data_IF_415367949707
#
_entry.id   IF_415367949707
#
_cell.length_a   1.000
_cell.length_b   1.000
_cell.length_c   1.000
_cell.angle_alpha   90.00
_cell.angle_beta   90.00
_cell.angle_gamma   90.00
#
_symmetry.space_group_name_H-M   'P 1'
#
loop_
_entity.id
_entity.type
_entity.pdbx_description
1 polymer ?
#
# COMPACT_ATOMS: atom_id res chain seq x y z
N UNK A 1 -0.73 2.72 15.66
CA UNK A 1 -0.10 1.57 14.72
C UNK A 1 -1.16 1.54 13.76
N UNK A 2 -2.31 1.73 13.22
CA UNK A 2 -3.48 1.77 11.98
C UNK A 2 -3.20 2.94 10.92
N UNK A 3 -3.43 3.08 9.83
CA UNK A 3 -3.38 4.21 9.23
C UNK A 3 -4.78 4.25 8.20
N UNK A 4 -5.17 5.29 8.08
CA UNK A 4 -6.31 4.91 6.73
C UNK A 4 -6.10 6.75 6.24
N UNK A 5 -6.59 6.37 4.78
CA UNK A 5 -6.81 7.48 3.62
C UNK A 5 -7.62 7.92 3.08
N UNK A 6 -7.89 8.98 2.28
CA UNK A 6 -8.60 8.42 1.20
C UNK A 6 -8.07 10.02 0.44
N UNK A 7 -8.76 9.89 -0.99
CA UNK A 7 -8.64 11.01 -1.61
C UNK A 7 -9.29 10.98 -2.99
N UNK A 8 -9.70 12.36 -3.21
CA UNK A 8 -10.96 12.31 -4.62
C UNK A 8 -10.89 13.47 -5.19
N UNK A 9 -11.25 13.29 -6.62
CA UNK A 9 -11.47 14.68 -7.52
C UNK A 9 -12.01 14.03 -8.40
N UNK A 10 -12.59 14.78 -9.64
CA UNK A 10 -13.77 14.93 -10.88
C UNK A 10 -13.39 13.09 -11.26
N UNK A 11 -11.55 12.95 -11.32
CA UNK A 11 -11.71 11.50 -12.71
C UNK A 11 -11.36 10.09 -11.95
N UNK A 12 -11.29 10.49 -10.17
CA UNK A 12 -10.87 9.04 -9.47
C UNK A 12 -11.85 9.27 -7.65
N UNK A 13 -12.21 8.29 -7.40
CA UNK A 13 -11.88 8.14 -5.67
C UNK A 13 -10.88 7.10 -5.35
N UNK A 14 -10.29 7.33 -4.11
CA UNK A 14 -9.35 6.18 -3.68
C UNK A 14 -9.45 6.15 -2.41
N UNK A 15 -9.53 4.98 -1.55
CA UNK A 15 -9.65 4.66 0.25
C UNK A 15 -8.74 3.69 0.05
N UNK A 16 -7.94 3.68 1.56
CA UNK A 16 -6.31 2.84 1.28
C UNK A 16 -6.92 2.92 3.34
N UNK A 17 -6.02 1.42 3.61
CA UNK A 17 -6.17 1.19 4.92
C UNK A 17 -4.71 0.62 5.14
N UNK A 18 -4.66 0.78 6.31
CA UNK A 18 -2.79 0.00 6.57
C UNK A 18 -3.38 -0.28 7.96
N UNK A 19 -2.76 -1.75 8.45
CA UNK A 19 -2.74 -2.60 9.64
C UNK A 19 -1.27 -2.84 9.88
N UNK A 20 -0.91 -1.74 11.09
CA UNK A 20 0.56 -1.69 10.88
C UNK A 20 0.86 -3.19 11.94
N UNK A 21 2.07 -4.02 11.80
CA UNK A 21 2.17 -5.27 12.75
C UNK A 21 2.43 -4.85 14.28
N UNK A 22 1.48 -5.67 15.52
CA UNK A 22 1.47 -5.40 16.64
C UNK A 22 2.21 -6.27 17.24
N UNK A 23 3.59 -6.47 17.29
CA UNK A 23 4.63 -7.04 17.55
C UNK A 23 5.47 -5.85 18.33
N UNK A 24 6.32 -5.86 19.28
CA UNK A 24 7.26 -4.95 19.62
C UNK A 24 8.54 -4.90 18.85
N UNK A 25 8.83 -6.23 18.00
CA UNK A 25 9.59 -6.14 16.97
C UNK A 25 9.73 -4.93 16.07
N UNK A 26 8.66 -4.90 15.64
CA UNK A 26 8.42 -3.57 14.97
C UNK A 26 7.72 -2.26 15.36
N UNK A 27 9.23 -1.39 15.96
CA UNK A 27 8.76 -0.48 16.60
C UNK A 27 8.26 0.78 15.73
N UNK A 28 8.59 0.97 14.79
CA UNK A 28 8.12 2.44 13.87
C UNK A 28 6.95 2.21 12.65
N UNK A 29 5.95 0.28 13.39
CA UNK A 29 4.74 0.31 12.17
C UNK A 29 3.78 1.43 12.27
N UNK A 30 3.53 2.33 13.23
CA UNK A 30 2.86 3.61 12.83
C UNK A 30 3.08 4.63 11.58
N UNK A 31 4.17 4.88 12.01
CA UNK A 31 4.73 5.59 10.57
C UNK A 31 5.10 4.52 9.01
N UNK A 32 5.33 3.39 9.53
CA UNK A 32 5.20 2.03 8.60
C UNK A 32 3.94 2.21 7.54
N UNK A 33 2.64 2.10 8.88
CA UNK A 33 1.41 2.53 7.64
C UNK A 33 0.85 3.20 7.20
N UNK A 34 1.70 4.55 7.87
CA UNK A 34 1.33 6.00 7.49
C UNK A 34 1.66 6.17 6.27
N UNK A 35 3.16 5.54 5.94
CA UNK A 35 3.37 5.95 4.91
C UNK A 35 3.47 5.17 3.59
N UNK A 36 2.42 3.67 3.91
CA UNK A 36 1.83 2.84 3.05
C UNK A 36 0.63 3.55 2.09
N UNK A 37 0.09 4.23 3.28
CA UNK A 37 -1.39 5.15 3.01
C UNK A 37 -0.69 6.18 1.67
N UNK A 38 0.24 6.94 2.26
CA UNK A 38 0.84 8.32 1.40
C UNK A 38 1.37 7.61 0.29
N UNK A 39 2.13 6.60 0.13
CA UNK A 39 3.01 6.11 -1.50
C UNK A 39 1.74 5.47 -1.45
N UNK A 40 0.65 4.72 -1.07
CA UNK A 40 0.04 4.23 -2.42
C UNK A 40 -1.54 5.38 -3.05
N UNK A 41 -2.18 6.94 -2.20
CA UNK A 41 -2.54 7.63 -3.05
C UNK A 41 -1.82 7.96 -3.90
N UNK A 42 -0.15 8.28 -3.79
CA UNK A 42 0.26 9.65 -4.07
C UNK A 42 0.58 8.38 -5.52
N UNK A 43 0.70 7.08 -5.92
CA UNK A 43 1.15 6.26 -6.55
C UNK A 43 0.15 5.93 -7.61
N UNK A 44 -1.34 5.90 -7.36
CA UNK A 44 -2.65 5.87 -7.57
C UNK A 44 -2.93 6.69 -8.76
N UNK A 45 -2.85 8.31 -7.67
CA UNK A 45 -2.99 9.44 -8.54
C UNK A 45 -2.02 9.48 -9.84
N UNK A 46 -0.62 9.24 -9.53
CA UNK A 46 0.07 9.31 -10.95
C UNK A 46 -0.53 8.44 -11.91
N UNK A 47 -0.71 7.28 -11.73
CA UNK A 47 -1.48 6.16 -12.42
C UNK A 47 -2.05 6.27 -12.86
N UNK A 48 -3.35 6.59 -12.55
CA UNK A 48 -4.63 7.14 -13.28
C UNK A 48 -4.72 8.42 -13.64
N UNK A 49 -4.00 9.35 -13.75
CA UNK A 49 -3.17 10.21 -14.36
C UNK A 49 -2.46 10.50 -15.84
N UNK A 50 -1.63 9.27 -15.37
CA UNK A 50 -0.82 8.68 -16.60
C UNK A 50 -1.73 8.04 -17.75
N UNK A 51 -2.28 7.49 -17.78
CA UNK A 51 -3.61 6.64 -18.60
C UNK A 51 -4.52 7.29 -18.86
N UNK A 52 -4.86 8.30 -18.20
CA UNK A 52 -5.97 9.02 -18.97
C UNK A 52 -5.02 10.56 -20.05
N UNK A 53 -3.68 10.82 -19.89
CA UNK A 53 -3.26 11.64 -20.58
C UNK A 53 -2.91 11.14 -21.72
N UNK A 54 -2.30 9.62 -21.75
CA UNK A 54 -1.56 8.80 -22.64
C UNK A 54 -2.78 8.38 -23.15
N UNK A 55 -3.89 8.18 -23.19
CA UNK A 55 -5.10 7.23 -23.30
C UNK A 55 -4.90 5.77 -23.53
N UNK A 56 -4.59 5.35 -22.42
CA UNK A 56 -3.95 3.63 -21.91
C UNK A 56 -5.12 3.13 -21.65
N UNK A 57 -5.59 2.16 -22.59
CA UNK A 57 -6.47 1.15 -22.10
C UNK A 57 -5.83 0.09 -21.17
N UNK A 58 -6.42 0.51 -19.97
CA UNK A 58 -5.69 -0.65 -18.60
C UNK A 58 -6.12 -1.68 -18.57
N UNK A 59 -7.74 -1.58 -19.47
CA UNK A 59 -8.37 -3.23 -19.47
C UNK A 59 -7.43 -4.05 -20.33
N UNK A 60 -6.76 -3.74 -21.57
CA UNK A 60 -6.08 -4.73 -22.69
C UNK A 60 -4.89 -5.74 -21.38
N UNK A 61 -4.29 -5.10 -20.39
CA UNK A 61 -3.57 -5.40 -19.73
C UNK A 61 -3.14 -5.23 -18.21
N UNK A 62 -4.50 -5.31 -17.88
CA UNK A 62 -4.64 -5.16 -16.67
C UNK A 62 -3.54 -5.49 -15.23
N UNK A 63 -3.43 -6.68 -15.45
CA UNK A 63 -2.69 -7.66 -14.67
C UNK A 63 -0.50 -6.74 -14.84
N UNK A 64 -0.58 -6.65 -15.65
CA UNK A 64 0.72 -6.20 -15.98
C UNK A 64 0.57 -4.10 -15.18
N UNK A 65 0.18 -3.46 -15.90
CA UNK A 65 -0.32 -2.44 -15.14
C UNK A 65 -0.25 -2.47 -13.47
N UNK A 66 -1.62 -3.21 -12.98
CA UNK A 66 -1.42 -3.31 -11.83
C UNK A 66 -0.38 -3.84 -10.78
N UNK A 67 0.39 -4.61 -11.59
CA UNK A 67 1.52 -5.40 -10.81
C UNK A 67 2.61 -3.98 -11.00
N UNK A 68 2.91 -3.22 -11.86
CA UNK A 68 3.87 -1.74 -12.25
C UNK A 68 3.29 -1.02 -10.95
N UNK A 69 1.93 -0.85 -10.64
CA UNK A 69 1.25 -0.08 -9.84
C UNK A 69 2.23 -0.34 -8.58
N UNK A 70 1.95 -1.40 -8.27
CA UNK A 70 2.49 -2.35 -6.97
C UNK A 70 3.65 -2.23 -6.49
N UNK A 71 4.58 -2.39 -7.45
CA UNK A 71 6.09 -2.11 -7.93
C UNK A 71 6.19 -0.53 -7.44
N UNK A 72 5.80 0.39 -8.20
CA UNK A 72 5.91 1.88 -7.30
C UNK A 72 5.48 2.33 -6.07
N UNK A 73 4.35 1.32 -5.33
CA UNK A 73 3.72 1.62 -4.25
C UNK A 73 4.86 1.04 -3.23
N UNK A 74 5.88 0.59 -3.35
CA UNK A 74 6.95 -0.41 -2.43
C UNK A 74 7.87 0.55 -2.69
N UNK A 75 8.10 1.46 -4.20
CA UNK A 75 9.33 1.77 -4.31
C UNK A 75 8.98 3.27 -3.11
N UNK A 76 8.03 4.06 -3.48
CA UNK A 76 7.73 4.85 -2.73
C UNK A 76 7.64 5.08 -1.69
N UNK A 77 7.04 3.71 -0.84
CA UNK A 77 6.72 3.63 0.76
C UNK A 77 8.56 2.93 1.36
N UNK A 78 9.83 2.43 0.41
CA UNK A 78 11.17 2.39 0.85
C UNK A 78 11.28 3.34 0.84
N UNK A 79 11.65 4.43 -0.25
CA UNK A 79 12.26 5.77 -0.43
C UNK A 79 11.53 6.75 1.27
N UNK A 80 10.24 6.45 1.50
CA UNK A 80 10.20 7.42 2.84
C UNK A 80 10.63 6.04 3.76
N UNK A 81 10.77 5.60 4.10
CA UNK A 81 11.13 4.54 5.48
C UNK A 81 12.82 4.80 5.12
N UNK A 82 13.66 4.70 4.02
CA UNK A 82 14.91 5.08 3.84
C UNK A 82 15.12 6.30 4.68
N UNK A 83 14.73 7.43 4.08
CA UNK A 83 14.36 8.91 4.57
C UNK A 83 13.72 9.24 5.89
N UNK A 84 13.13 8.29 6.37
CA UNK A 84 12.50 8.26 7.84
C UNK A 84 13.92 8.02 8.63
N UNK A 85 14.72 6.75 8.62
CA UNK A 85 15.88 6.02 8.84
C UNK A 85 17.13 6.94 8.96
N UNK A 86 17.31 7.59 7.74
CA UNK A 86 18.54 8.78 7.80
C UNK A 86 18.39 9.88 8.61
N UNK A 87 17.02 10.35 8.98
CA UNK A 87 16.32 12.07 9.62
C UNK A 87 16.36 11.08 11.37
N UNK A 88 16.04 9.94 11.39
CA UNK A 88 15.73 9.55 12.82
C UNK A 88 15.85 8.17 12.96
N UNK A 89 17.92 7.95 13.18
CA UNK A 89 18.41 6.80 13.43
C UNK A 89 17.61 6.06 14.77
N UNK A 90 17.46 4.24 14.92
CA UNK A 90 17.09 4.24 16.34
C UNK A 90 17.79 4.21 17.36
N UNK A 91 17.00 4.60 18.49
CA UNK A 91 17.35 5.22 19.81
C UNK A 91 17.52 3.60 20.70
N UNK A 92 18.79 4.05 21.42
CA UNK A 92 18.40 2.88 22.23
C UNK A 92 17.20 2.52 22.93
N UNK A 93 16.00 3.51 23.45
CA UNK A 93 15.05 3.00 23.71
C UNK A 93 14.30 2.32 22.80
N UNK A 94 14.25 2.64 21.35
CA UNK A 94 13.66 2.00 20.95
C UNK A 94 13.61 0.15 20.34
N UNK A 95 15.25 0.08 20.65
CA UNK A 95 16.10 -1.28 20.38
C UNK A 95 16.00 -1.85 22.09
N UNK A 96 15.97 -1.34 22.86
CA UNK A 96 15.66 -1.99 24.43
C UNK A 96 14.54 -2.78 24.52
N UNK A 97 13.84 -2.73 23.05
CA UNK A 97 12.41 -3.07 23.15
C UNK A 97 11.95 -3.78 22.38
N UNK A 98 12.83 -4.51 21.64
CA UNK A 98 13.00 -5.35 20.41
C UNK A 98 14.04 -6.66 20.85
N UNK A 99 13.54 -7.68 20.36
CA UNK A 99 13.92 -8.82 20.53
C UNK A 99 15.32 -8.66 20.16
N UNK A 100 16.46 -9.58 21.06
CA UNK A 100 17.75 -9.04 20.19
C UNK A 100 17.94 -9.80 19.26
N UNK A 101 17.27 -10.33 18.45
CA UNK A 101 17.62 -10.79 16.53
C UNK A 101 17.06 -9.68 15.95
N UNK A 102 16.21 -8.95 15.94
CA UNK A 102 15.60 -7.98 15.29
C UNK A 102 16.48 -6.83 16.08
N UNK A 103 17.44 -6.20 17.24
CA UNK A 103 17.76 -5.55 17.81
C UNK A 103 19.21 -5.28 16.77
N UNK A 104 20.03 -6.77 16.65
CA UNK A 104 21.38 -7.05 15.84
C UNK A 104 21.09 -6.39 14.58
N UNK A 105 20.04 -6.44 13.91
CA UNK A 105 19.55 -6.41 12.64
C UNK A 105 19.07 -4.91 12.28
N UNK A 106 18.61 -4.51 13.09
CA UNK A 106 18.43 -2.66 12.80
C UNK A 106 19.57 -2.00 13.78
N UNK A 107 20.63 -2.53 14.20
CA UNK A 107 21.53 -1.64 14.55
C UNK A 107 22.51 -1.87 13.66
N UNK A 108 23.13 -2.80 12.79
CA UNK A 108 23.59 -3.33 11.49
C UNK A 108 23.51 -2.77 10.44
N UNK A 109 22.32 -1.95 10.13
CA UNK A 109 21.37 -0.97 8.90
C UNK A 109 21.28 -2.19 8.02
N UNK A 110 20.73 -3.79 8.30
CA UNK A 110 20.26 -4.21 7.78
C UNK A 110 18.75 -4.72 8.01
N UNK A 111 18.07 -4.89 6.79
CA UNK A 111 16.53 -4.68 6.80
C UNK A 111 15.62 -3.93 7.54
N UNK A 112 16.41 -2.64 8.11
CA UNK A 112 15.79 -1.55 8.73
C UNK A 112 13.92 -1.30 8.52
N UNK A 113 13.69 -1.41 7.09
CA UNK A 113 12.52 -1.39 6.21
C UNK A 113 11.53 -2.20 7.28
N UNK A 114 12.10 -3.81 8.53
CA UNK A 114 11.09 -4.54 9.04
C UNK A 114 10.57 -3.81 10.07
N UNK A 115 11.13 -2.70 10.65
CA UNK A 115 10.53 -2.12 12.14
C UNK A 115 9.55 -1.04 11.31
N UNK A 116 9.13 -1.05 9.95
CA UNK A 116 7.98 -0.44 9.61
C UNK A 116 6.79 -1.16 9.18
N UNK A 117 6.82 -2.82 9.47
CA UNK A 117 5.99 -3.99 8.80
C UNK A 117 4.55 -2.82 9.25
N UNK A 118 3.82 -3.54 7.98
CA UNK A 118 2.12 -3.35 8.09
C UNK A 118 1.74 -3.92 6.79
N UNK A 119 0.63 -4.14 6.81
CA UNK A 119 -0.41 -4.47 5.54
C UNK A 119 -0.75 -3.25 5.20
N UNK A 120 -1.31 -3.74 3.81
CA UNK A 120 -2.18 -2.71 2.87
C UNK A 120 -3.37 -3.13 2.41
N UNK A 121 -4.48 -2.59 2.15
CA UNK A 121 -5.36 -2.63 1.39
C UNK A 121 -5.90 -1.07 0.64
N UNK A 122 -5.75 -1.03 -0.82
CA UNK A 122 -6.42 0.10 -1.50
C UNK A 122 -7.34 -0.52 -2.27
N UNK A 123 -8.59 0.45 -2.87
CA UNK A 123 -10.02 0.37 -3.64
C UNK A 123 -9.76 1.69 -4.50
N UNK A 124 -9.27 2.03 -5.88
CA UNK A 124 -9.78 3.05 -6.70
C UNK A 124 -10.95 2.74 -7.47
N UNK A 125 -11.30 3.73 -7.85
CA UNK A 125 -12.64 4.28 -8.30
C UNK A 125 -12.67 5.25 -9.25
N UNK A 126 -12.40 4.62 -10.97
CA UNK A 126 -12.82 5.96 -11.82
C UNK A 126 -14.04 6.14 -12.25
N UNK A 127 -14.15 6.91 -13.28
CA UNK A 127 -15.46 6.96 -14.43
C UNK A 127 -15.40 5.24 -15.18
N UNK A 128 -14.52 5.18 -15.58
CA UNK A 128 -14.57 3.79 -16.67
C UNK A 128 -14.02 2.15 -15.71
N UNK A 129 -13.79 2.93 -14.91
CA UNK A 129 -13.45 1.39 -14.23
C UNK A 129 -12.66 1.49 -12.85
N UNK A 130 -12.83 0.11 -11.97
CA UNK A 130 -11.70 0.17 -10.80
C UNK A 130 -11.34 -0.57 -10.44
N UNK A 131 -10.47 -1.19 -9.59
CA UNK A 131 -9.74 -2.23 -8.86
C UNK A 131 -8.67 -2.07 -7.58
N UNK A 132 -8.63 -3.28 -7.02
CA UNK A 132 -8.46 -3.43 -5.25
C UNK A 132 -6.90 -3.68 -5.76
N UNK A 133 -5.80 -3.34 -4.75
CA UNK A 133 -4.57 -3.73 -4.64
C UNK A 133 -4.52 -4.38 -2.65
N UNK A 134 -4.12 -5.06 -3.17
CA UNK A 134 -3.94 -5.96 -1.61
C UNK A 134 -2.56 -6.25 -1.35
N UNK A 135 -1.78 -5.82 -0.25
CA UNK A 135 -0.39 -6.31 0.39
C UNK A 135 -0.51 -6.90 1.40
N UNK A 136 -0.33 -8.14 2.03
CA UNK A 136 -0.66 -8.90 3.09
C UNK A 136 -1.40 -9.84 3.25
N UNK A 137 -1.67 -10.49 4.38
CA UNK A 137 -2.76 -11.60 5.02
C UNK A 137 -4.26 -11.07 4.79
N UNK A 138 -4.45 -9.44 4.99
CA UNK A 138 -6.01 -8.58 5.16
C UNK A 138 -6.63 -9.45 4.11
N UNK A 139 -8.09 -9.16 4.47
CA UNK A 139 -9.29 -9.77 3.24
C UNK A 139 -9.84 -8.50 2.56
N UNK A 140 -10.35 -8.39 1.43
CA UNK A 140 -10.67 -7.15 0.60
C UNK A 140 -12.37 -7.75 0.36
N UNK A 141 -13.21 -7.44 0.51
CA UNK A 141 -14.45 -8.03 -0.05
C UNK A 141 -15.41 -7.34 -0.31
N UNK A 142 -15.78 -7.11 -1.38
CA UNK A 142 -16.73 -6.15 -2.14
C UNK A 142 -18.33 -7.13 -1.84
N UNK A 143 -19.20 -6.11 -1.60
CA UNK A 143 -20.71 -7.26 -1.43
C UNK A 143 -21.47 -5.98 -2.16
N UNK A 144 -21.71 -6.74 -3.72
CA UNK A 144 -22.36 -5.60 -4.71
C UNK A 144 -23.82 -5.83 -4.65
N UNK A 145 -24.53 -5.62 -4.15
CA UNK A 145 -26.02 -5.37 -4.75
C UNK A 145 -26.03 -4.72 -6.62
N UNK A 146 -26.18 -5.77 -7.09
CA UNK A 146 -26.14 -5.16 -8.36
C UNK A 146 -27.59 -4.98 -8.69
N UNK A 147 -27.79 -3.75 -8.55
CA UNK A 147 -29.16 -3.43 -9.42
C UNK A 147 -29.27 -3.73 -10.62
N UNK A 148 -29.67 -5.00 -11.56
CA UNK A 148 -29.98 -4.96 -12.62
C UNK A 148 -30.26 -3.82 -13.13
N UNK A 149 -29.40 -3.18 -14.27
CA UNK A 149 -29.40 -2.47 -15.45
C UNK A 149 -27.87 -1.83 -15.41
N UNK A 150 -26.72 -2.04 -15.47
CA UNK A 150 -25.46 -1.63 -16.54
C UNK A 150 -24.68 -2.62 -16.05
N UNK A 151 -24.15 -3.63 -17.37
CA UNK A 151 -23.33 -4.58 -17.06
C UNK A 151 -21.81 -4.13 -16.80
N UNK A 152 -21.70 -3.96 -15.21
CA UNK A 152 -20.93 -4.18 -14.51
C UNK A 152 -20.04 -5.54 -14.17
N UNK A 153 -19.40 -6.26 -14.76
CA UNK A 153 -18.51 -7.59 -14.67
C UNK A 153 -17.88 -7.30 -13.42
N UNK A 154 -18.20 -8.08 -12.17
CA UNK A 154 -17.34 -7.79 -10.99
C UNK A 154 -16.29 -9.09 -10.54
N UNK A 155 -16.36 -9.83 -12.14
CA UNK A 155 -15.10 -11.28 -11.75
C UNK A 155 -13.93 -10.67 -12.12
N UNK A 156 -13.50 -9.78 -11.88
CA UNK A 156 -11.72 -9.59 -11.73
C UNK A 156 -11.05 -8.69 -10.32
N UNK A 157 -11.78 -9.36 -9.33
CA UNK A 157 -11.02 -8.98 -8.00
C UNK A 157 -9.76 -10.08 -8.14
N UNK A 158 -9.03 -9.64 -8.57
CA UNK A 158 -7.18 -10.27 -8.76
C UNK A 158 -6.89 -11.15 -7.48
N UNK A 159 -7.13 -12.18 -6.99
CA UNK A 159 -6.50 -12.84 -5.78
C UNK A 159 -5.57 -12.94 -5.92
N UNK A 160 -4.17 -12.34 -5.74
CA UNK A 160 -2.95 -12.70 -5.97
C UNK A 160 -2.14 -11.84 -4.90
N UNK A 161 -2.52 -12.26 -3.68
CA UNK A 161 -1.80 -11.53 -2.12
C UNK A 161 -0.10 -12.33 -2.88
N UNK A 162 0.42 -11.30 -2.89
CA UNK A 162 2.07 -11.10 -3.18
C UNK A 162 2.31 -11.24 -1.32
N UNK A 163 2.72 -12.15 -1.35
CA UNK A 163 3.60 -12.27 0.25
C UNK A 163 4.31 -11.48 0.25
N UNK A 164 5.53 -10.44 0.67
CA UNK A 164 6.85 -9.72 0.65
C UNK A 164 6.72 -9.62 1.97
#
# INVERSE_FOLDING_TARGET
QDSSGCYSDDSMAVVVVADGHGSDNYPRTDRGSSFAVEATITAIREFVKTAEESAIDISADSDSYLEQLAKNILANWYAAVDADVEKYPFSEEELSKVSDKYQKRYMSGQRQEKAYGTTLIAVCQTKDYWFGLQIGDGKCGCNCNVRRGSDFDLSRCNRRGTML
#
